data_IF_061999429468
#
_entry.id   IF_061999429468
#
_cell.length_a   1.000
_cell.length_b   1.000
_cell.length_c   1.000
_cell.angle_alpha   90.00
_cell.angle_beta   90.00
_cell.angle_gamma   90.00
#
_symmetry.space_group_name_H-M   'P 1'
#
loop_
_entity.id
_entity.type
_entity.pdbx_description
1 polymer ?
#
# COMPACT_ATOMS: atom_id res chain seq x y z
N UNK A 1 2.40 -13.01 -30.73
CA UNK A 1 2.85 -13.49 -29.26
C UNK A 1 3.20 -11.49 -28.79
N UNK A 2 2.55 -11.28 -27.62
CA UNK A 2 3.66 -10.10 -27.00
C UNK A 2 4.71 -10.66 -26.14
N UNK A 3 5.75 -9.66 -26.94
CA UNK A 3 6.79 -9.42 -26.27
C UNK A 3 6.98 -9.37 -24.71
N UNK A 4 7.94 -10.39 -24.21
CA UNK A 4 8.13 -10.45 -22.78
C UNK A 4 8.10 -9.01 -22.06
N UNK A 5 9.05 -8.37 -22.10
CA UNK A 5 9.05 -6.76 -22.14
C UNK A 5 7.95 -6.11 -21.46
N UNK A 6 6.97 -6.23 -22.94
CA UNK A 6 5.74 -5.87 -22.83
C UNK A 6 4.75 -5.78 -22.10
N UNK A 7 4.69 -7.32 -21.88
CA UNK A 7 3.48 -7.94 -21.39
C UNK A 7 3.93 -7.85 -19.84
N UNK A 8 5.43 -7.46 -19.55
CA UNK A 8 5.90 -7.42 -17.70
C UNK A 8 5.52 -5.47 -17.47
N UNK A 9 6.11 -5.05 -18.25
CA UNK A 9 5.48 -3.83 -18.43
C UNK A 9 3.70 -3.53 -17.67
N UNK A 10 2.98 -3.55 -18.59
CA UNK A 10 1.83 -4.04 -18.75
C UNK A 10 1.46 -4.27 -17.11
N UNK A 11 2.05 -5.65 -16.53
CA UNK A 11 1.79 -6.42 -15.43
C UNK A 11 2.23 -4.60 -14.39
N UNK A 12 3.53 -4.45 -14.26
CA UNK A 12 3.41 -3.81 -13.10
C UNK A 12 2.53 -2.67 -13.26
N UNK A 13 2.33 -1.68 -14.52
CA UNK A 13 1.20 -0.63 -14.88
C UNK A 13 0.15 -1.04 -14.31
N UNK A 14 -0.56 -1.94 -14.36
CA UNK A 14 -2.47 -2.53 -14.49
C UNK A 14 -1.76 -2.26 -12.71
N UNK A 15 -1.19 -3.63 -12.09
CA UNK A 15 -1.11 -3.72 -11.00
C UNK A 15 -1.14 -2.75 -9.37
N UNK A 16 0.14 -1.72 -10.54
CA UNK A 16 0.35 -0.43 -9.76
C UNK A 16 -1.31 0.51 -9.74
N UNK A 17 -2.03 0.21 -11.28
CA UNK A 17 -2.87 1.43 -10.90
C UNK A 17 -4.35 0.74 -10.38
N UNK A 18 -4.30 -0.07 -10.38
CA UNK A 18 -5.32 -0.79 -9.54
C UNK A 18 -5.20 -0.85 -8.26
N UNK A 19 -4.39 -1.14 -7.33
CA UNK A 19 -3.75 -1.05 -5.93
C UNK A 19 -4.02 0.37 -5.60
N UNK A 20 -3.34 1.16 -6.25
CA UNK A 20 -2.98 2.65 -5.80
C UNK A 20 -4.81 3.57 -5.90
N UNK A 21 -5.63 2.74 -6.84
CA UNK A 21 -6.53 3.21 -6.28
C UNK A 21 -7.61 2.77 -5.49
N UNK A 22 -7.24 1.27 -5.21
CA UNK A 22 -7.83 0.07 -4.10
C UNK A 22 -7.15 1.29 -2.86
N UNK A 23 -6.08 1.61 -2.80
CA UNK A 23 -5.69 2.34 -1.56
C UNK A 23 -6.00 3.73 -1.63
N UNK A 24 -6.02 4.76 -2.70
CA UNK A 24 -6.89 6.05 -2.51
C UNK A 24 -7.88 5.64 -2.13
N UNK A 25 -9.19 5.26 -2.80
CA UNK A 25 -10.54 4.62 -2.10
C UNK A 25 -10.44 4.66 -0.80
N UNK A 26 -9.79 3.51 -0.25
CA UNK A 26 -10.03 3.43 1.26
C UNK A 26 -9.31 4.45 2.02
N UNK A 27 -8.85 5.11 1.88
CA UNK A 27 -7.95 6.44 2.46
C UNK A 27 -9.40 7.58 2.29
N UNK A 28 -9.91 7.81 1.43
CA UNK A 28 -10.69 8.76 0.87
C UNK A 28 -12.30 8.70 2.00
N UNK A 29 -12.46 6.90 1.72
CA UNK A 29 -13.56 6.38 2.49
C UNK A 29 -13.34 6.68 4.20
N UNK A 30 -11.83 6.77 4.52
CA UNK A 30 -11.59 6.59 6.14
C UNK A 30 -12.03 7.29 6.99
N UNK A 31 -12.75 8.84 7.00
CA UNK A 31 -12.88 9.47 7.71
C UNK A 31 -14.69 9.23 7.91
N UNK A 32 -15.21 8.87 7.45
CA UNK A 32 -16.41 8.59 7.72
C UNK A 32 -16.83 6.75 8.07
N UNK A 33 -15.95 6.49 8.08
CA UNK A 33 -15.84 5.05 9.26
C UNK A 33 -15.35 5.45 10.61
N UNK A 34 -14.07 6.12 10.24
CA UNK A 34 -13.16 6.63 12.07
C UNK A 34 -12.64 8.23 11.44
N UNK A 35 -13.80 9.22 12.15
CA UNK A 35 -13.71 10.65 11.98
C UNK A 35 -12.23 10.96 12.98
N UNK A 36 -11.89 11.85 12.11
CA UNK A 36 -10.70 12.51 12.41
C UNK A 36 -10.71 13.14 13.09
N UNK A 37 -9.61 13.61 14.43
CA UNK A 37 -9.29 15.02 14.95
C UNK A 37 -10.28 16.33 14.94
N UNK A 38 -10.76 16.90 15.42
CA UNK A 38 -11.18 18.09 15.02
C UNK A 38 -10.11 19.42 14.23
N UNK A 39 -10.49 19.76 13.23
CA UNK A 39 -9.16 20.83 12.78
C UNK A 39 -8.15 20.23 11.76
N UNK A 40 -8.60 18.59 11.28
CA UNK A 40 -7.70 18.25 10.56
C UNK A 40 -8.35 17.93 8.86
N UNK A 41 -7.30 18.93 8.26
CA UNK A 41 -7.49 18.60 6.78
C UNK A 41 -6.70 16.96 6.48
N UNK A 42 -7.61 16.13 6.30
CA UNK A 42 -6.75 14.50 5.50
C UNK A 42 -6.37 14.73 4.22
N UNK A 43 -6.66 15.82 3.58
CA UNK A 43 -5.62 16.19 2.34
C UNK A 43 -4.64 16.93 2.36
N UNK A 44 -4.00 17.76 3.29
CA UNK A 44 -2.98 18.54 3.78
C UNK A 44 -2.01 18.13 4.73
N UNK A 45 -0.71 17.08 4.21
CA UNK A 45 0.47 17.02 4.96
C UNK A 45 1.00 17.48 5.87
N UNK A 46 0.73 18.76 5.78
CA UNK A 46 1.10 19.98 7.33
C UNK A 46 0.02 19.78 8.49
N UNK A 47 -1.53 19.78 8.05
CA UNK A 47 -2.91 19.64 8.86
C UNK A 47 -2.23 18.73 9.51
N UNK A 48 -2.13 17.29 8.92
CA UNK A 48 -1.67 15.81 9.91
C UNK A 48 -0.62 15.80 10.36
N UNK A 49 0.39 16.04 9.91
CA UNK A 49 1.85 16.59 10.36
C UNK A 49 1.40 17.11 12.06
N UNK A 50 0.71 18.46 12.20
CA UNK A 50 0.65 19.39 12.74
C UNK A 50 -0.02 18.75 14.38
N UNK A 51 -1.24 18.08 13.77
CA UNK A 51 -2.37 17.65 14.79
C UNK A 51 -2.06 16.07 14.88
N UNK A 52 -0.83 15.50 14.74
CA UNK A 52 -0.66 13.72 14.53
C UNK A 52 -0.55 13.49 16.11
N UNK A 53 -0.40 14.26 17.03
CA UNK A 53 -0.52 14.28 18.34
C UNK A 53 -1.91 13.86 18.52
N UNK A 54 -2.85 14.40 18.33
CA UNK A 54 -4.34 14.15 18.38
C UNK A 54 -4.87 12.29 18.08
N UNK A 55 -4.19 11.90 17.05
CA UNK A 55 -4.22 10.76 16.55
C UNK A 55 -4.25 10.12 17.66
N UNK A 56 -5.18 9.39 18.20
CA UNK A 56 -5.32 7.46 18.62
C UNK A 56 -5.14 6.41 17.81
N UNK A 57 -4.80 5.28 18.07
CA UNK A 57 -4.50 4.12 17.55
C UNK A 57 -5.49 4.02 15.93
N UNK A 58 -7.03 3.76 16.91
CA UNK A 58 -7.96 3.88 15.32
C UNK A 58 -7.80 4.42 14.13
N UNK A 59 -7.33 5.78 14.35
CA UNK A 59 -6.91 6.29 12.71
C UNK A 59 -5.91 6.00 11.64
N UNK A 60 -4.94 4.94 12.46
CA UNK A 60 -4.08 4.39 11.83
C UNK A 60 -5.14 2.72 11.25
N UNK A 61 -6.21 2.08 11.46
CA UNK A 61 -6.10 1.17 10.95
C UNK A 61 -7.10 0.68 10.21
N UNK A 62 -8.01 1.94 9.25
CA UNK A 62 -8.01 1.98 7.76
C UNK A 62 -6.66 2.33 6.97
N UNK A 63 -5.64 2.98 6.87
CA UNK A 63 -4.66 3.22 6.53
C UNK A 63 -3.91 1.86 6.22
N UNK A 64 -3.79 1.52 7.28
CA UNK A 64 -3.29 0.02 7.33
C UNK A 64 -3.72 -0.65 6.53
N UNK A 65 -4.98 -1.07 6.24
CA UNK A 65 -5.62 -1.80 5.39
C UNK A 65 -5.74 -1.35 3.72
N UNK A 66 -5.93 -0.18 3.75
CA UNK A 66 -5.10 0.97 2.06
C UNK A 66 -3.69 0.34 1.75
N UNK A 67 -2.71 0.24 2.81
CA UNK A 67 -1.62 -0.03 2.49
C UNK A 67 -1.60 -1.74 2.24
N UNK A 68 -1.86 -2.45 3.07
CA UNK A 68 -2.13 -3.74 3.10
C UNK A 68 -2.47 -4.28 1.80
N UNK A 69 -3.93 -3.86 1.56
CA UNK A 69 -4.26 -4.56 0.39
C UNK A 69 -4.42 -3.91 -0.76
N UNK A 70 -3.88 -2.52 -0.88
CA UNK A 70 -3.39 -1.99 -1.96
C UNK A 70 -1.84 -2.81 -2.49
N UNK A 71 -0.91 -2.88 -1.47
CA UNK A 71 0.20 -3.93 -2.10
C UNK A 71 -0.48 -5.32 -2.64
N UNK A 72 -1.34 -6.07 -1.67
CA UNK A 72 -1.75 -7.56 -2.20
C UNK A 72 -1.89 -7.28 -3.63
N UNK A 73 -3.27 -6.52 -3.44
CA UNK A 73 -4.22 -6.21 -5.24
C UNK A 73 -2.74 -5.63 -6.33
N UNK A 74 -2.01 -5.51 -6.07
CA UNK A 74 -0.93 -4.66 -6.80
C UNK A 74 -0.08 -5.84 -7.65
N UNK A 75 0.30 -6.22 -6.44
CA UNK A 75 1.06 -8.02 -6.18
C UNK A 75 0.53 -9.20 -7.26
N UNK A 76 -1.11 -9.07 -6.49
CA UNK A 76 -1.70 -10.39 -7.17
C UNK A 76 -2.17 -9.97 -8.78
N UNK A 77 -2.49 -8.85 -8.95
CA UNK A 77 -2.70 -8.69 -10.52
C UNK A 77 -1.40 -8.73 -11.40
N UNK A 78 -0.51 -8.36 -10.85
CA UNK A 78 0.63 -8.23 -11.84
C UNK A 78 0.92 -9.66 -11.53
N UNK A 79 1.26 -10.27 -10.88
CA UNK A 79 1.58 -11.93 -10.87
C UNK A 79 0.93 -12.66 -11.89
N UNK A 80 -0.27 -12.57 -12.01
CA UNK A 80 -1.28 -12.80 -13.16
C UNK A 80 -0.77 -13.12 -14.41
N UNK A 81 -0.31 -11.71 -14.27
CA UNK A 81 -0.02 -10.69 -16.27
C UNK A 81 1.18 -11.33 -16.36
N UNK A 82 2.34 -11.37 -15.67
CA UNK A 82 3.81 -11.48 -15.38
C UNK A 82 3.68 -12.91 -16.02
N UNK A 83 5.02 -12.60 -16.96
CA UNK A 83 5.99 -13.83 -17.52
C UNK A 83 7.50 -13.93 -17.18
N UNK A 84 7.31 -15.41 -16.61
CA UNK A 84 8.54 -15.38 -16.04
C UNK A 84 8.56 -16.06 -14.23
N UNK A 85 9.39 -15.93 -13.41
CA UNK A 85 9.32 -16.05 -12.05
C UNK A 85 8.22 -14.86 -11.40
N UNK A 86 6.90 -15.48 -11.27
CA UNK A 86 5.99 -14.26 -11.02
C UNK A 86 5.90 -14.33 -9.52
N UNK A 87 6.96 -14.57 -9.02
CA UNK A 87 7.64 -14.29 -7.17
C UNK A 87 8.12 -12.52 -7.85
N UNK A 88 8.63 -12.56 -8.76
CA UNK A 88 9.39 -11.27 -9.19
C UNK A 88 7.94 -9.88 -8.73
N UNK A 89 6.91 -9.91 -8.93
CA UNK A 89 6.01 -8.31 -8.88
C UNK A 89 5.63 -8.48 -7.21
N UNK A 90 5.71 -9.68 -6.49
CA UNK A 90 5.59 -9.46 -4.96
C UNK A 90 6.51 -8.82 -4.66
N UNK A 91 7.68 -9.15 -5.06
CA UNK A 91 9.12 -8.24 -4.35
C UNK A 91 8.78 -6.90 -4.67
N UNK A 92 8.84 -6.30 -6.20
CA UNK A 92 8.34 -5.02 -6.46
C UNK A 92 7.43 -4.05 -5.70
N UNK A 93 6.44 -5.07 -5.41
CA UNK A 93 4.83 -3.99 -5.33
C UNK A 93 5.63 -3.82 -3.53
N UNK A 94 5.67 -5.02 -2.73
CA UNK A 94 6.47 -4.89 -1.50
C UNK A 94 7.40 -3.72 -1.27
N UNK A 95 8.29 -3.70 -1.87
CA UNK A 95 9.57 -3.41 -1.71
C UNK A 95 9.05 -1.61 -2.44
N UNK A 96 8.28 -1.40 -3.01
CA UNK A 96 7.79 -0.25 -3.90
C UNK A 96 6.79 0.72 -2.54
N UNK A 97 5.54 -0.10 -2.06
CA UNK A 97 5.02 0.59 -1.00
C UNK A 97 5.83 0.56 -0.06
N UNK A 98 6.44 -0.14 0.68
CA UNK A 98 7.48 0.11 1.90
C UNK A 98 7.79 1.40 1.75
N UNK A 99 8.50 1.40 0.41
CA UNK A 99 9.81 3.12 0.21
C UNK A 99 8.47 4.19 0.60
N UNK A 100 7.11 4.01 -0.23
CA UNK A 100 6.10 5.04 0.18
C UNK A 100 5.68 5.07 1.56
N UNK A 101 5.80 3.76 2.28
CA UNK A 101 5.34 3.43 3.45
C UNK A 101 6.27 4.69 4.64
N UNK A 102 7.74 4.28 4.55
CA UNK A 102 8.47 4.77 5.16
C UNK A 102 8.57 6.24 4.73
N UNK A 103 8.65 6.80 3.52
CA UNK A 103 8.46 8.52 3.71
C UNK A 103 7.21 8.72 4.04
N UNK A 104 6.33 8.06 4.16
CA UNK A 104 4.95 8.91 4.46
C UNK A 104 5.17 9.14 6.26
N UNK A 105 5.93 7.93 7.01
CA UNK A 105 6.14 7.91 8.41
C UNK A 105 7.07 9.06 8.98
N UNK A 106 8.31 9.46 8.12
CA UNK A 106 9.21 10.69 7.91
C UNK A 106 7.98 12.12 7.67
N UNK A 107 7.62 12.29 6.78
CA UNK A 107 6.58 13.28 6.41
C UNK A 107 5.50 13.61 7.72
N UNK A 108 4.95 12.37 8.28
CA UNK A 108 3.66 12.83 9.07
C UNK A 108 4.50 13.11 10.25
N UNK A 109 5.31 12.43 10.81
CA UNK A 109 6.06 12.18 12.14
C UNK A 109 5.32 11.43 12.82
N UNK A 110 4.69 10.41 11.74
CA UNK A 110 3.96 8.95 12.27
C UNK A 110 4.13 8.37 14.07
N UNK A 111 3.36 8.22 14.30
CA UNK A 111 3.82 7.46 16.00
C UNK A 111 4.35 6.10 15.82
N UNK A 112 5.28 5.51 16.45
CA UNK A 112 6.17 4.57 16.50
C UNK A 112 5.89 2.94 16.34
N UNK A 113 4.75 3.34 17.06
CA UNK A 113 4.25 1.79 17.21
C UNK A 113 3.30 1.46 16.28
N UNK A 114 2.05 2.53 15.33
CA UNK A 114 1.22 2.10 14.40
C UNK A 114 2.18 2.11 12.92
N UNK A 115 3.35 2.84 13.21
CA UNK A 115 3.81 3.07 11.55
C UNK A 115 4.79 1.85 11.91
N UNK A 116 5.40 1.03 12.68
CA UNK A 116 5.81 -0.24 12.87
C UNK A 116 4.97 -1.42 12.52
N UNK A 117 3.60 -1.09 13.00
CA UNK A 117 2.79 -2.29 12.66
C UNK A 117 2.38 -2.31 11.17
N UNK A 118 2.80 -0.56 10.44
CA UNK A 118 2.06 -0.72 9.22
C UNK A 118 3.41 -1.24 8.25
N UNK A 119 4.23 -1.10 8.26
CA UNK A 119 6.04 -1.06 8.04
C UNK A 119 6.43 -2.20 7.88
N UNK A 120 6.23 -3.49 8.54
CA UNK A 120 5.96 -4.96 8.91
C UNK A 120 5.53 -5.83 8.39
N UNK A 121 3.63 -5.25 7.99
CA UNK A 121 3.20 -6.37 7.75
C UNK A 121 2.34 -5.54 6.86
N UNK A 122 1.72 -4.14 5.97
CA UNK A 122 0.98 -3.95 4.95
C UNK A 122 1.88 -4.31 3.65
N UNK A 123 3.04 -4.32 3.94
CA UNK A 123 4.40 -4.52 2.46
C UNK A 123 4.49 -5.76 1.76
N UNK A 124 6.00 -5.83 2.44
CA UNK A 124 6.57 -7.41 1.75
C UNK A 124 5.59 -8.51 2.21
N UNK A 125 5.18 -8.31 3.09
CA UNK A 125 4.23 -9.63 3.53
C UNK A 125 3.05 -9.53 2.98
N UNK A 126 2.42 -8.73 2.34
CA UNK A 126 1.30 -8.79 1.22
C UNK A 126 1.60 -8.91 0.04
N UNK A 127 2.65 -8.47 -0.44
CA UNK A 127 3.11 -8.29 -1.68
C UNK A 127 3.75 -10.06 -1.87
N UNK A 128 4.66 -10.20 -1.20
CA UNK A 128 4.93 -11.59 -1.17
C UNK A 128 3.03 -13.02 -1.11
N UNK A 129 2.28 -12.25 -0.22
CA UNK A 129 1.29 -13.01 0.14
C UNK A 129 0.23 -12.59 -1.54
N UNK A 130 0.38 -11.67 -2.06
CA UNK A 130 -0.21 -11.49 -3.34
C UNK A 130 0.14 -12.06 -4.62
N UNK A 131 1.45 -12.22 -4.44
CA UNK A 131 2.22 -13.11 -5.57
C UNK A 131 1.62 -14.58 -5.28
N UNK A 132 1.79 -15.52 -4.36
CA UNK A 132 1.81 -16.52 -3.86
C UNK A 132 0.01 -16.65 -4.20
N UNK A 133 -0.69 -16.11 -3.80
CA UNK A 133 -2.12 -16.50 -4.06
C UNK A 133 -2.69 -15.92 -5.74
N UNK A 134 -1.58 -15.60 -6.66
CA UNK A 134 -1.57 -15.44 -8.06
C UNK A 134 -1.27 -16.64 -8.24
N UNK A 135 -0.77 -18.14 -7.57
CA UNK A 135 -0.19 -19.05 -8.10
C UNK A 135 1.40 -19.07 -8.39
N UNK A 136 2.40 -17.95 -7.82
CA UNK A 136 3.51 -18.06 -7.77
C UNK A 136 3.89 -19.14 -6.89
N UNK A 137 5.21 -19.89 -7.34
CA UNK A 137 6.06 -20.56 -6.91
C UNK A 137 7.61 -20.52 -6.22
N UNK A 138 7.75 -20.47 -5.47
CA UNK A 138 9.26 -19.72 -5.23
C UNK A 138 10.35 -20.55 -5.83
#
# INVERSE_FOLDING_TARGET
MIPKILRNTLALTIGAAVGMILNGWLINISSSIIPLPEGVDPNNLDSIQTHIHMYSWKHFVIPFWAHALGTFVSAFIAAKIWLGNTMIPGYIFGLFFLIGGISMVYLIKSPIIPSLVDLVFAYLPMGWLGARLAGANP
#
